data_IF_914016404308
#
_entry.id   IF_914016404308
#
_cell.length_a   1.000
_cell.length_b   1.000
_cell.length_c   1.000
_cell.angle_alpha   90.00
_cell.angle_beta   90.00
_cell.angle_gamma   90.00
#
_symmetry.space_group_name_H-M   'P 1'
#
loop_
_entity.id
_entity.type
_entity.pdbx_description
1 polymer ?
#
# COMPACT_ATOMS: atom_id res chain seq x y z
N UNK A 1 -21.07 -10.05 31.10
CA UNK A 1 -20.35 -10.82 30.39
C UNK A 1 -21.64 -10.63 29.43
N UNK A 2 -20.80 -10.01 28.33
CA UNK A 2 -21.98 -9.80 27.03
C UNK A 2 -20.06 -9.40 25.98
N UNK A 3 -19.29 -10.49 25.25
CA UNK A 3 -18.56 -10.28 24.54
C UNK A 3 -19.36 -10.38 23.01
N UNK A 4 -19.79 -9.06 22.84
CA UNK A 4 -20.41 -8.94 21.37
C UNK A 4 -19.02 -8.80 20.77
N UNK A 5 -19.00 -9.53 20.07
CA UNK A 5 -18.15 -9.55 18.69
C UNK A 5 -18.36 -8.54 18.15
N UNK A 6 -17.79 -7.35 18.03
CA UNK A 6 -17.77 -6.19 17.24
C UNK A 6 -17.39 -6.22 15.98
N UNK A 7 -17.90 -7.24 15.35
CA UNK A 7 -17.56 -7.30 13.98
C UNK A 7 -17.09 -6.27 12.91
N UNK A 8 -15.44 -6.52 13.36
CA UNK A 8 -15.01 -5.47 12.26
C UNK A 8 -15.48 -5.33 11.47
N UNK A 9 -15.44 -4.23 10.54
CA UNK A 9 -16.18 -3.53 9.14
C UNK A 9 -15.82 -4.31 7.74
N UNK A 10 -16.73 -5.12 7.24
CA UNK A 10 -15.59 -5.76 5.82
C UNK A 10 -14.57 -4.98 5.04
N UNK A 11 -15.15 -3.45 5.17
CA UNK A 11 -14.54 -2.91 4.16
C UNK A 11 -13.17 -2.45 4.89
N UNK A 12 -12.74 -2.79 5.82
CA UNK A 12 -11.28 -2.72 6.80
C UNK A 12 -10.41 -3.54 6.77
N UNK A 13 -11.11 -5.14 6.63
CA UNK A 13 -10.35 -6.35 6.44
C UNK A 13 -10.32 -6.55 5.04
N UNK A 14 -10.88 -5.94 3.79
CA UNK A 14 -10.55 -5.47 2.26
C UNK A 14 -9.50 -4.80 2.06
N UNK A 15 -9.45 -3.72 2.78
CA UNK A 15 -8.43 -2.79 2.58
C UNK A 15 -6.70 -2.98 3.34
N UNK A 16 -6.84 -3.54 4.04
CA UNK A 16 -5.80 -4.57 5.16
C UNK A 16 -4.94 -5.48 3.51
N UNK A 17 -6.40 -5.98 3.57
CA UNK A 17 -5.53 -7.50 2.99
C UNK A 17 -4.97 -7.05 1.28
N UNK A 18 -5.93 -5.99 0.66
CA UNK A 18 -5.12 -5.19 -0.50
C UNK A 18 -3.93 -4.47 -0.38
N UNK A 19 -3.36 -3.62 0.82
CA UNK A 19 -2.40 -3.08 1.53
C UNK A 19 -1.50 -4.20 1.40
N UNK A 20 -1.34 -5.24 2.35
CA UNK A 20 -0.61 -6.30 2.49
C UNK A 20 -0.89 -6.88 1.09
N UNK A 21 -1.43 -7.09 0.32
CA UNK A 21 -0.98 -8.00 -0.82
C UNK A 21 -0.43 -6.67 -1.91
N UNK A 22 -0.18 -5.62 -1.93
CA UNK A 22 0.81 -5.01 -2.31
C UNK A 22 1.77 -4.51 -1.43
N UNK A 23 1.72 -4.74 -0.36
CA UNK A 23 3.46 -4.87 0.08
C UNK A 23 4.01 -5.99 0.11
N UNK A 24 3.37 -7.25 0.28
CA UNK A 24 3.97 -8.55 -0.40
C UNK A 24 4.59 -8.47 -2.14
N UNK A 25 4.16 -7.97 -2.93
CA UNK A 25 4.38 -7.46 -4.24
C UNK A 25 5.97 -6.60 -4.09
N UNK A 26 5.61 -5.68 -3.56
CA UNK A 26 6.57 -4.35 -3.50
C UNK A 26 8.09 -4.88 -2.33
N UNK A 27 7.90 -6.16 -1.86
CA UNK A 27 9.07 -6.47 -1.31
C UNK A 27 9.25 -7.34 -2.07
N UNK A 28 8.59 -8.35 -2.64
CA UNK A 28 9.28 -9.38 -3.86
C UNK A 28 9.81 -8.53 -5.10
N UNK A 29 9.67 -7.32 -5.18
CA UNK A 29 10.08 -6.75 -6.17
C UNK A 29 11.42 -5.78 -5.93
N UNK A 30 11.44 -5.71 -4.67
CA UNK A 30 12.82 -5.78 -3.79
C UNK A 30 14.04 -6.37 -4.00
N UNK A 31 13.36 -7.58 -3.52
CA UNK A 31 14.22 -8.71 -3.53
C UNK A 31 14.76 -9.28 -4.73
N UNK A 32 14.24 -9.39 -5.92
CA UNK A 32 14.40 -9.47 -7.34
C UNK A 32 15.13 -8.87 -7.63
N UNK A 33 15.16 -6.86 -7.52
CA UNK A 33 16.10 -6.05 -7.72
C UNK A 33 17.94 -6.42 -7.28
N UNK A 34 17.40 -6.41 -5.79
CA UNK A 34 18.51 -6.59 -5.17
C UNK A 34 19.68 -7.94 -5.22
N UNK A 35 18.71 -8.99 -5.54
CA UNK A 35 19.10 -10.33 -6.72
C UNK A 35 20.24 -10.07 -8.00
N UNK A 36 19.15 -9.12 -8.93
CA UNK A 36 19.87 -8.61 -10.19
C UNK A 36 21.14 -7.93 -10.07
N UNK A 37 20.97 -6.67 -8.89
CA UNK A 37 22.28 -5.76 -8.48
C UNK A 37 23.57 -6.90 -8.36
N UNK A 38 22.97 -8.16 -7.46
CA UNK A 38 24.14 -8.41 -6.90
C UNK A 38 24.78 -10.04 -8.09
N UNK A 39 23.83 -10.55 -9.39
CA UNK A 39 23.87 -10.71 -10.13
C UNK A 39 24.43 -10.73 -11.55
N UNK A 40 24.49 -9.14 -11.75
CA UNK A 40 24.97 -8.86 -13.03
C UNK A 40 25.69 -7.70 -12.20
N UNK A 41 26.98 -7.47 -12.64
CA UNK A 41 28.09 -6.12 -12.15
C UNK A 41 27.31 -5.14 -12.88
N UNK A 42 26.62 -4.14 -11.99
CA UNK A 42 26.24 -3.25 -12.67
C UNK A 42 26.46 -2.28 -12.60
N UNK A 43 26.63 -1.77 -13.99
CA UNK A 43 27.00 -0.48 -14.82
C UNK A 43 27.01 0.54 -13.59
N UNK A 44 26.21 0.33 -13.10
CA UNK A 44 25.61 1.77 -12.04
C UNK A 44 25.29 1.05 -10.67
N UNK A 45 25.94 0.06 -9.79
CA UNK A 45 25.77 -0.05 -8.56
C UNK A 45 24.65 0.86 -8.12
N UNK A 46 25.66 2.06 -7.90
CA UNK A 46 24.78 3.52 -7.00
C UNK A 46 23.13 3.20 -7.55
N UNK A 47 23.11 3.25 -8.23
CA UNK A 47 21.48 3.64 -8.62
C UNK A 47 20.57 2.88 -8.36
N UNK A 48 21.12 1.34 -8.81
CA UNK A 48 20.62 0.39 -8.33
C UNK A 48 20.13 -0.03 -6.85
N UNK A 49 21.30 0.84 -6.09
CA UNK A 49 20.96 0.52 -4.41
C UNK A 49 20.31 1.27 -4.28
N UNK A 50 20.04 2.91 -4.84
CA UNK A 50 19.35 3.80 -4.36
C UNK A 50 17.45 2.92 -4.69
N UNK A 51 17.18 2.48 -6.00
CA UNK A 51 16.25 2.28 -6.28
C UNK A 51 15.67 0.86 -5.40
N UNK A 52 16.42 -0.25 -4.86
CA UNK A 52 16.52 -0.80 -4.26
C UNK A 52 16.35 -0.56 -2.61
N UNK A 53 16.66 0.30 -2.29
CA UNK A 53 16.25 1.06 -0.98
C UNK A 53 15.09 1.75 -0.93
N UNK A 54 14.74 2.29 -2.23
CA UNK A 54 13.38 3.54 -2.10
C UNK A 54 12.49 1.93 -2.49
N UNK A 55 12.46 1.29 -2.61
CA UNK A 55 11.32 0.20 -2.83
C UNK A 55 11.22 -0.74 -1.56
N UNK A 56 11.85 -0.79 -0.42
CA UNK A 56 12.37 -1.52 0.74
C UNK A 56 11.24 -0.38 1.38
N UNK A 57 11.63 0.77 1.81
CA UNK A 57 11.26 1.89 2.08
C UNK A 57 9.85 1.96 1.92
N UNK A 58 9.21 1.68 0.58
CA UNK A 58 7.55 1.77 0.47
C UNK A 58 7.25 0.56 0.82
N UNK A 59 7.88 -0.32 0.68
CA UNK A 59 7.44 -1.80 1.44
C UNK A 59 7.20 -1.93 2.92
N UNK A 60 8.21 -1.22 3.49
CA UNK A 60 7.94 -1.13 5.14
C UNK A 60 6.75 -0.36 5.31
N UNK A 61 6.48 0.73 4.62
CA UNK A 61 5.22 2.00 4.84
C UNK A 61 4.35 1.36 4.60
N UNK A 62 3.81 0.31 3.90
CA UNK A 62 3.17 0.16 3.06
C UNK A 62 2.33 -1.15 3.81
N UNK A 63 3.20 -1.80 4.90
CA UNK A 63 3.38 -2.67 6.02
C UNK A 63 2.65 -1.63 6.69
N UNK A 64 3.20 -0.99 7.73
CA UNK A 64 2.88 0.47 8.51
C UNK A 64 1.49 0.81 8.71
N UNK A 65 0.64 1.17 7.04
CA UNK A 65 -0.05 1.50 6.92
C UNK A 65 -1.51 0.59 6.74
N UNK A 66 -1.19 -0.55 6.41
CA UNK A 66 -1.82 -1.55 6.50
C UNK A 66 -2.28 -2.49 7.89
N UNK A 67 -0.96 -2.34 8.50
CA UNK A 67 -1.25 -2.04 10.51
C UNK A 67 -2.17 -1.37 11.29
N UNK A 68 -1.93 0.04 10.69
CA UNK A 68 -2.28 1.01 11.16
C UNK A 68 -3.81 1.12 10.63
N UNK A 69 -4.65 0.34 9.51
CA UNK A 69 -5.75 0.32 8.80
C UNK A 69 -6.61 -1.03 9.71
N UNK A 70 -5.94 -1.86 10.33
CA UNK A 70 -6.16 -2.58 10.92
C UNK A 70 -6.20 -2.20 12.63
N UNK A 71 -5.61 -0.60 12.95
CA UNK A 71 -5.75 -0.20 13.84
C UNK A 71 -6.64 1.00 13.92
N UNK A 72 -8.00 0.97 12.67
CA UNK A 72 -8.47 2.03 12.81
C UNK A 72 -8.21 3.34 12.51
N UNK A 73 -6.56 4.01 12.82
CA UNK A 73 -6.33 5.12 12.22
C UNK A 73 -6.90 5.93 11.41
N UNK A 74 -7.57 7.33 12.05
CA UNK A 74 -7.22 8.44 10.68
C UNK A 74 -6.77 8.77 10.07
N UNK A 75 -5.46 9.03 10.39
CA UNK A 75 -4.05 9.38 9.18
C UNK A 75 -4.41 8.13 8.57
N UNK A 76 -4.37 7.31 8.14
CA UNK A 76 -4.47 5.96 7.38
C UNK A 76 -5.40 5.94 6.02
N UNK A 77 -6.53 6.67 5.58
CA UNK A 77 -6.81 7.50 4.27
C UNK A 77 -6.16 8.32 3.63
N UNK A 78 -5.36 9.19 4.46
CA UNK A 78 -4.36 9.96 3.38
C UNK A 78 -3.36 9.52 3.25
N UNK A 79 -2.31 8.08 3.82
CA UNK A 79 -1.50 7.99 3.50
C UNK A 79 -2.11 6.88 2.24
N UNK A 80 -3.07 6.10 2.63
CA UNK A 80 -3.22 5.11 1.27
C UNK A 80 -3.93 6.13 -0.01
N UNK A 81 -4.36 7.22 -0.19
CA UNK A 81 -4.28 8.51 -1.32
C UNK A 81 -3.16 8.53 -1.90
N UNK A 82 -1.97 8.58 -1.04
CA UNK A 82 -0.73 9.38 -1.53
C UNK A 82 -0.43 8.26 -2.20
N UNK A 83 -0.64 6.85 -1.50
CA UNK A 83 0.07 5.63 -1.91
C UNK A 83 -0.62 5.58 -3.47
N UNK A 84 -1.56 5.63 -3.84
CA UNK A 84 -2.53 5.40 -4.90
C UNK A 84 -1.69 6.20 -5.85
N UNK A 85 -1.95 7.63 -5.94
CA UNK A 85 -0.80 8.28 -6.89
C UNK A 85 0.47 8.32 -7.12
N UNK A 86 0.74 7.67 -6.22
CA UNK A 86 2.04 7.24 -6.41
C UNK A 86 2.63 6.35 -7.65
N UNK A 87 1.67 4.65 -7.12
CA UNK A 87 1.28 3.64 -8.07
C UNK A 87 0.62 4.53 -9.47
N UNK A 88 0.16 5.54 -9.69
CA UNK A 88 -0.90 6.11 -10.49
C UNK A 88 1.10 6.31 -11.27
N UNK A 89 1.71 7.07 -11.02
CA UNK A 89 2.57 7.68 -11.46
C UNK A 89 3.70 6.51 -11.96
N UNK A 90 4.14 5.38 -11.06
CA UNK A 90 5.08 4.01 -11.94
C UNK A 90 4.18 3.98 -12.76
N UNK A 91 3.12 3.42 -12.64
CA UNK A 91 2.00 2.93 -13.74
C UNK A 91 2.21 3.53 -15.36
N UNK A 92 2.13 4.84 -14.97
CA UNK A 92 3.04 5.77 -16.39
C UNK A 92 3.77 5.51 -16.75
N UNK A 93 4.87 5.35 -16.26
CA UNK A 93 6.42 5.03 -16.83
C UNK A 93 5.83 3.54 -17.62
N UNK A 94 5.64 2.97 -16.71
CA UNK A 94 5.18 1.07 -17.49
C UNK A 94 4.94 1.38 -18.51
N UNK A 95 3.74 2.38 -19.44
CA UNK A 95 2.86 2.20 -20.35
C UNK A 95 3.36 3.21 -21.27
N UNK A 96 4.83 4.02 -21.22
CA UNK A 96 5.36 4.41 -21.96
C UNK A 96 6.34 3.90 -22.49
N UNK A 97 6.80 2.72 -21.32
CA UNK A 97 8.01 1.41 -22.15
C UNK A 97 7.55 0.45 -22.59
N UNK A 98 8.29 -0.59 -23.84
CA UNK A 98 7.47 -0.79 -25.01
C UNK A 98 7.30 -2.55 -24.51
N UNK A 99 8.27 -2.60 -23.50
CA UNK A 99 8.29 -4.44 -22.75
C UNK A 99 7.72 -4.77 -22.06
N UNK A 100 6.91 -3.69 -21.00
CA UNK A 100 5.76 -4.12 -20.29
C UNK A 100 4.65 -3.61 -19.80
N UNK A 101 3.77 -2.85 -21.07
CA UNK A 101 2.73 -2.36 -21.27
C UNK A 101 1.30 -3.20 -19.98
N UNK A 102 1.71 -4.35 -20.10
CA UNK A 102 0.46 -5.23 -19.71
C UNK A 102 0.67 -4.91 -17.70
N UNK A 103 2.34 -4.67 -17.34
CA UNK A 103 2.59 -4.34 -16.09
C UNK A 103 1.50 -3.27 -15.89
N UNK A 104 2.02 -2.31 -16.82
CA UNK A 104 1.70 -0.35 -16.66
C UNK A 104 -0.14 -0.89 -16.23
N UNK A 105 -1.10 -1.60 -17.02
CA UNK A 105 -2.31 -1.91 -17.01
C UNK A 105 -2.92 -2.48 -15.63
N UNK A 106 -2.29 -3.03 -15.36
CA UNK A 106 -2.18 -4.40 -13.88
C UNK A 106 -2.15 -2.97 -12.61
N UNK A 107 -1.25 -2.42 -12.72
CA UNK A 107 -1.19 -1.39 -11.61
C UNK A 107 -1.98 -0.25 -11.52
N UNK A 108 -2.52 0.42 -13.19
CA UNK A 108 -3.55 1.26 -12.82
C UNK A 108 -4.38 0.48 -12.17
N UNK A 109 -4.73 -1.17 -12.77
CA UNK A 109 -6.19 -1.26 -11.91
C UNK A 109 -6.73 -1.70 -10.37
N UNK A 110 -4.97 -2.21 -10.33
CA UNK A 110 -4.82 -2.63 -8.73
C UNK A 110 -4.94 -0.71 -7.90
N UNK A 111 -4.73 0.09 -8.56
CA UNK A 111 -4.40 1.08 -7.80
C UNK A 111 -5.75 1.97 -7.92
N UNK A 112 -6.32 1.53 -8.88
CA UNK A 112 -7.51 2.33 -8.87
C UNK A 112 -8.79 1.44 -7.54
N UNK A 113 -8.71 0.49 -7.70
CA UNK A 113 -9.19 -0.53 -6.78
C UNK A 113 -8.80 -0.34 -4.74
N UNK A 114 -7.69 0.15 -5.02
CA UNK A 114 -7.42 0.73 -3.69
C UNK A 114 -7.60 2.28 -2.98
N UNK A 115 -7.69 2.81 -4.27
CA UNK A 115 -8.43 4.18 -4.13
C UNK A 115 -9.62 4.66 -3.97
N UNK A 116 -10.55 3.77 -4.49
CA UNK A 116 -11.86 3.30 -4.62
C UNK A 116 -12.33 2.58 -2.92
N UNK A 117 -11.42 1.88 -2.36
CA UNK A 117 -11.40 1.09 -0.81
C UNK A 117 -11.04 2.19 0.34
N UNK A 118 -10.14 3.23 -0.24
CA UNK A 118 -9.63 4.36 0.01
C UNK A 118 -10.84 5.45 0.47
N UNK A 119 -11.21 5.58 -0.38
CA UNK A 119 -12.25 6.82 -0.40
C UNK A 119 -13.43 6.21 -0.13
N UNK A 120 -14.22 4.82 -0.48
CA UNK A 120 -15.61 4.71 0.23
C UNK A 120 -15.88 4.64 1.62
N UNK A 121 -17.17 5.44 1.68
CA UNK A 121 -17.39 5.83 2.66
C UNK A 121 -17.36 4.98 4.12
N UNK A 122 -17.48 3.96 3.87
CA UNK A 122 -17.79 2.99 4.92
C UNK A 122 -16.82 2.99 6.05
N UNK A 123 -15.34 3.09 5.24
CA UNK A 123 -13.86 3.29 5.47
C UNK A 123 -13.92 4.22 6.09
N UNK A 124 -14.09 5.41 6.17
CA UNK A 124 -14.47 6.98 6.74
C UNK A 124 -15.31 6.78 7.79
N UNK A 125 -16.31 6.26 7.97
CA UNK A 125 -16.96 6.15 9.39
C UNK A 125 -16.35 5.15 10.10
N UNK A 126 -15.79 4.04 9.54
CA UNK A 126 -15.53 3.19 10.27
C UNK A 126 -14.00 3.75 11.34
N UNK A 127 -13.50 4.27 10.48
CA UNK A 127 -12.00 5.13 11.20
C UNK A 127 -12.64 6.14 12.56
N UNK A 128 -13.34 7.22 12.21
CA UNK A 128 -13.50 8.72 12.68
C UNK A 128 -14.70 7.69 14.14
N UNK A 129 -15.13 6.78 14.28
CA UNK A 129 -16.01 6.17 15.61
C UNK A 129 -15.09 5.70 16.63
N UNK A 130 -13.74 5.13 15.47
CA UNK A 130 -12.63 5.34 17.13
C UNK A 130 -11.86 6.18 17.87
N UNK A 131 -11.97 7.51 16.75
CA UNK A 131 -11.43 8.47 17.51
C UNK A 131 -12.55 9.26 18.11
N UNK A 132 -13.40 9.32 17.95
CA UNK A 132 -14.10 9.75 19.53
C UNK A 132 -14.21 8.81 20.29
N UNK A 133 -14.58 7.74 20.33
CA UNK A 133 -14.10 6.76 21.51
C UNK A 133 -13.32 7.03 21.92
N UNK A 134 -12.25 6.75 21.78
CA UNK A 134 -10.96 7.63 22.51
C UNK A 134 -10.80 9.11 22.89
N UNK A 135 -11.24 10.28 22.10
CA UNK A 135 -11.91 11.29 22.87
C UNK A 135 -12.46 11.31 24.20
N UNK A 136 -13.49 10.71 24.10
CA UNK A 136 -14.37 10.42 25.16
C UNK A 136 -14.05 9.80 26.46
N UNK A 137 -12.82 8.77 26.28
CA UNK A 137 -12.20 8.48 27.19
C UNK A 137 -11.34 8.78 28.08
N UNK A 138 -10.76 10.04 27.82
CA UNK A 138 -10.06 11.12 28.06
C UNK A 138 -10.62 12.11 29.19
#
# INVERSE_FOLDING_TARGET
MSLGTAKRPVTVNVLAAVLSFEAAILAAVTVFLVAETAAQEAEFLASSLALAGLALLGAVLLALVAVSTLRLRSWVRGATITWQIMQLAVAWVFLQGDIAVWAGWALVAVSLIGLVAAVHPATGRALHRDDDEVEAGR
#
